data_IF_565839690943
#
_entry.id   IF_565839690943
#
_cell.length_a   1.000
_cell.length_b   1.000
_cell.length_c   1.000
_cell.angle_alpha   90.00
_cell.angle_beta   90.00
_cell.angle_gamma   90.00
#
_symmetry.space_group_name_H-M   'P 1'
#
loop_
_entity.id
_entity.type
_entity.pdbx_description
1 polymer ?
#
# COMPACT_ATOMS: atom_id res chain seq x y z
N UNK A 1 36.87 2.47 18.54
CA UNK A 1 36.37 2.50 17.51
C UNK A 1 34.82 1.43 17.60
N UNK A 2 34.50 0.69 18.27
CA UNK A 2 32.89 0.15 18.02
C UNK A 2 32.00 1.18 19.01
N UNK A 3 32.45 1.86 19.93
CA UNK A 3 31.30 3.07 20.17
C UNK A 3 31.23 3.99 19.07
N UNK A 4 32.03 4.26 18.57
CA UNK A 4 31.93 5.35 17.36
C UNK A 4 30.79 4.46 16.70
N UNK A 5 31.13 3.37 15.68
CA UNK A 5 30.40 2.57 14.94
C UNK A 5 29.30 2.58 15.44
N UNK A 6 28.75 2.28 16.84
CA UNK A 6 27.38 2.34 17.02
C UNK A 6 26.47 3.62 17.18
N UNK A 7 27.56 4.69 17.41
CA UNK A 7 26.61 5.90 17.44
C UNK A 7 26.39 5.79 16.09
N UNK A 8 27.00 6.56 15.04
CA UNK A 8 26.96 6.46 13.36
C UNK A 8 25.63 5.83 13.41
N UNK A 9 26.02 4.27 13.01
CA UNK A 9 24.49 3.61 13.06
C UNK A 9 23.44 3.74 13.70
N UNK A 10 23.42 4.31 14.80
CA UNK A 10 22.01 4.34 16.04
C UNK A 10 21.60 5.47 15.01
N UNK A 11 22.52 6.66 14.95
CA UNK A 11 21.84 7.70 14.18
C UNK A 11 20.95 7.68 12.88
N UNK A 12 22.08 7.00 11.94
CA UNK A 12 21.72 6.92 10.81
C UNK A 12 20.60 6.15 10.36
N UNK A 13 19.92 5.16 11.98
CA UNK A 13 18.98 4.11 11.86
C UNK A 13 17.32 5.45 12.15
N UNK A 14 18.27 6.14 13.30
CA UNK A 14 16.65 7.30 13.92
C UNK A 14 16.50 8.17 12.64
N UNK A 15 17.68 8.73 11.91
CA UNK A 15 17.69 9.71 11.26
C UNK A 15 16.78 9.42 9.42
N UNK A 16 17.30 8.04 9.66
CA UNK A 16 16.15 7.31 8.23
C UNK A 16 14.90 7.52 8.77
N UNK A 17 14.72 6.63 9.64
CA UNK A 17 13.23 6.45 10.46
C UNK A 17 12.45 7.64 10.34
N UNK A 18 13.01 9.00 11.42
CA UNK A 18 12.32 10.00 10.98
C UNK A 18 12.30 10.82 9.93
N UNK A 19 13.35 10.59 8.88
CA UNK A 19 12.83 11.55 7.62
C UNK A 19 11.60 10.87 7.06
N UNK A 20 10.93 9.25 6.89
CA UNK A 20 10.25 8.14 6.23
C UNK A 20 9.20 8.59 7.41
N UNK A 21 9.46 8.67 8.13
CA UNK A 21 8.07 8.84 8.54
C UNK A 21 7.54 10.09 8.62
N UNK A 22 8.08 11.52 8.50
CA UNK A 22 8.05 12.55 8.46
C UNK A 22 7.00 12.80 6.68
N UNK A 23 7.54 12.22 6.16
CA UNK A 23 7.21 11.78 5.14
C UNK A 23 6.14 11.07 4.22
N UNK A 24 6.21 10.09 5.40
CA UNK A 24 4.79 9.21 5.67
C UNK A 24 3.30 9.85 5.86
N UNK A 25 3.58 10.52 7.13
CA UNK A 25 2.31 11.14 7.85
C UNK A 25 2.14 12.07 6.74
N UNK A 26 2.62 13.23 6.33
CA UNK A 26 2.41 14.23 5.42
C UNK A 26 2.05 13.75 4.07
N UNK A 27 2.47 12.20 3.60
CA UNK A 27 1.63 11.96 2.20
C UNK A 27 -0.20 11.56 2.90
N UNK A 28 -0.06 10.67 4.01
CA UNK A 28 -1.03 10.32 4.52
C UNK A 28 -2.09 11.31 4.64
N UNK A 29 -1.58 12.36 5.15
CA UNK A 29 -2.35 14.03 5.30
C UNK A 29 -2.94 14.16 4.13
N UNK A 30 -2.06 14.02 3.43
CA UNK A 30 -2.69 15.08 1.71
C UNK A 30 -3.52 13.82 1.37
N UNK A 31 -3.81 12.25 1.46
CA UNK A 31 -5.08 11.85 1.17
C UNK A 31 -6.40 11.69 1.86
N UNK A 32 -6.10 12.22 3.29
CA UNK A 32 -7.12 12.25 4.31
C UNK A 32 -7.71 13.48 3.56
N UNK A 33 -7.07 15.12 3.58
CA UNK A 33 -7.28 16.35 2.57
C UNK A 33 -8.51 15.89 1.81
N UNK A 34 -7.67 15.38 0.23
CA UNK A 34 -8.14 14.87 -0.63
C UNK A 34 -9.86 14.09 -0.68
N UNK A 35 -10.01 13.11 0.28
CA UNK A 35 -11.32 13.05 0.92
C UNK A 35 -12.01 13.41 2.02
N UNK A 36 -11.42 14.53 2.37
CA UNK A 36 -12.23 15.90 2.89
C UNK A 36 -12.72 16.79 1.86
N UNK A 37 -12.15 16.97 0.63
CA UNK A 37 -12.62 17.61 -0.52
C UNK A 37 -13.42 17.01 -1.45
N UNK A 38 -13.14 15.12 -1.92
CA UNK A 38 -14.41 14.48 -2.66
C UNK A 38 -15.77 14.48 -1.83
N UNK A 39 -15.23 14.16 -0.40
CA UNK A 39 -16.75 13.91 0.72
C UNK A 39 -17.18 15.54 0.83
N UNK A 40 -16.44 16.23 0.26
CA UNK A 40 -17.12 17.68 1.20
C UNK A 40 -17.53 17.89 2.70
N UNK A 41 -16.41 17.00 3.14
CA UNK A 41 -16.13 17.19 4.59
C UNK A 41 -15.19 18.37 5.13
N UNK A 42 -15.85 19.60 5.84
CA UNK A 42 -14.73 20.68 5.75
C UNK A 42 -13.59 20.35 7.49
N UNK A 43 -14.18 19.63 8.41
CA UNK A 43 -13.39 19.14 9.25
C UNK A 43 -12.12 18.37 8.91
N UNK A 44 -11.78 17.61 7.51
CA UNK A 44 -10.76 17.08 7.26
C UNK A 44 -9.85 17.67 6.26
N UNK A 45 -10.47 18.68 5.88
CA UNK A 45 -9.71 19.92 5.41
C UNK A 45 -8.50 20.71 6.22
N UNK A 46 -8.83 20.21 7.15
CA UNK A 46 -8.00 21.30 8.46
C UNK A 46 -6.96 20.10 8.75
N UNK A 47 -5.80 21.41 8.15
CA UNK A 47 -4.49 20.23 8.05
C UNK A 47 -3.61 19.60 9.65
N UNK A 48 -4.43 20.34 10.29
CA UNK A 48 -3.71 19.52 11.90
C UNK A 48 -5.42 18.22 12.36
N UNK A 49 -6.02 18.46 12.02
CA UNK A 49 -7.35 17.28 12.44
C UNK A 49 -6.85 15.94 11.75
N UNK A 50 -6.53 16.93 10.12
CA UNK A 50 -5.89 15.10 8.96
C UNK A 50 -4.66 15.04 9.89
N UNK A 51 -3.40 15.63 10.10
CA UNK A 51 -2.81 15.26 10.55
C UNK A 51 -2.78 14.25 12.14
N UNK A 52 -4.01 14.84 12.96
CA UNK A 52 -3.99 14.11 13.99
C UNK A 52 -4.82 12.88 13.51
N UNK A 53 -5.57 12.54 13.02
CA UNK A 53 -6.23 11.46 12.06
C UNK A 53 -5.21 10.53 11.52
N UNK A 54 -4.26 11.09 10.67
CA UNK A 54 -3.38 10.17 10.17
C UNK A 54 -2.41 9.59 10.90
N UNK A 55 -1.98 10.19 12.09
CA UNK A 55 -1.25 10.05 13.43
C UNK A 55 -1.62 8.85 14.11
N UNK A 56 -3.18 9.16 14.46
CA UNK A 56 -3.90 8.39 15.15
C UNK A 56 -4.15 6.93 14.71
N UNK A 57 -4.35 6.51 13.22
CA UNK A 57 -4.63 5.41 12.38
C UNK A 57 -3.17 4.97 12.48
N UNK A 58 -2.16 5.38 11.83
CA UNK A 58 -0.85 4.87 12.31
C UNK A 58 -0.62 4.46 13.58
N UNK A 59 -0.93 5.01 14.89
CA UNK A 59 -0.79 4.15 16.40
C UNK A 59 -1.77 3.33 16.17
N UNK A 60 -2.94 3.04 16.02
CA UNK A 60 -4.04 2.23 16.18
C UNK A 60 -3.29 1.00 15.39
N UNK A 61 -3.06 1.25 14.36
CA UNK A 61 -2.26 0.03 13.41
C UNK A 61 -1.07 -0.67 14.09
N UNK A 62 -0.28 0.15 14.45
CA UNK A 62 0.87 -0.38 15.15
C UNK A 62 1.12 -0.98 16.39
N UNK A 63 0.13 -0.79 17.50
CA UNK A 63 -0.52 -0.76 18.70
C UNK A 63 -2.01 -1.45 18.46
N UNK A 64 -2.31 -1.92 17.80
CA UNK A 64 -3.33 -2.77 17.60
C UNK A 64 -2.88 -4.18 17.02
N UNK A 65 -2.01 -4.24 16.08
CA UNK A 65 -1.41 -5.17 15.50
C UNK A 65 -0.11 -6.48 16.66
N UNK A 66 -0.01 -5.51 17.68
CA UNK A 66 1.01 -5.63 18.31
C UNK A 66 0.77 -5.95 20.20
N UNK A 67 -0.53 -5.67 20.08
CA UNK A 67 -0.84 -5.62 21.82
C UNK A 67 0.66 -4.87 22.56
N UNK A 68 0.91 -4.90 23.55
CA UNK A 68 1.36 -4.51 24.91
C UNK A 68 3.47 -4.80 24.18
N UNK A 69 3.78 -5.45 23.23
CA UNK A 69 4.73 -6.35 22.82
C UNK A 69 5.62 -5.63 22.20
N UNK A 70 5.10 -4.36 21.59
CA UNK A 70 6.00 -3.67 20.70
C UNK A 70 6.02 -4.75 18.91
N UNK A 71 5.28 -5.95 19.30
CA UNK A 71 5.80 -6.82 17.79
C UNK A 71 5.15 -6.38 16.47
N UNK A 72 4.05 -4.95 16.78
CA UNK A 72 3.00 -4.72 15.51
C UNK A 72 3.73 -4.81 14.36
N UNK A 73 4.94 -3.98 14.64
CA UNK A 73 5.70 -3.81 12.90
C UNK A 73 5.77 -5.14 12.47
N UNK A 74 6.51 -6.21 12.99
CA UNK A 74 6.72 -7.56 12.44
C UNK A 74 5.38 -8.26 12.04
N UNK A 75 4.69 -8.04 12.31
CA UNK A 75 3.67 -8.70 12.19
C UNK A 75 3.01 -7.78 11.14
N UNK A 76 2.55 -6.68 11.04
CA UNK A 76 2.07 -5.50 9.96
C UNK A 76 2.80 -5.86 8.52
N UNK A 77 4.44 -6.33 8.33
CA UNK A 77 5.30 -6.51 7.26
C UNK A 77 4.81 -7.34 6.31
N UNK A 78 3.99 -8.40 6.17
CA UNK A 78 3.92 -8.94 5.39
C UNK A 78 2.62 -8.58 4.57
N UNK A 79 1.80 -7.20 5.06
CA UNK A 79 0.65 -6.78 4.39
C UNK A 79 1.31 -5.72 4.10
N UNK A 80 2.36 -5.15 4.49
CA UNK A 80 3.11 -3.92 3.47
C UNK A 80 3.74 -4.72 1.82
N UNK A 81 4.20 -6.06 2.37
CA UNK A 81 4.58 -6.62 1.14
C UNK A 81 3.38 -6.60 0.04
N UNK A 82 2.16 -7.17 0.66
CA UNK A 82 0.96 -7.20 -0.36
C UNK A 82 0.09 -6.33 -0.92
N UNK A 83 0.06 -4.66 -0.20
CA UNK A 83 0.50 -3.30 -0.44
C UNK A 83 1.23 -3.14 -1.73
N UNK A 84 2.37 -3.30 -1.69
CA UNK A 84 3.82 -2.73 -2.50
C UNK A 84 3.16 -3.32 -4.03
N UNK A 85 3.05 -4.69 -3.81
CA UNK A 85 2.36 -5.61 -4.91
C UNK A 85 1.45 -4.74 -5.89
N UNK A 86 0.19 -4.35 -5.22
CA UNK A 86 -0.76 -4.25 -5.82
C UNK A 86 -0.19 -2.53 -6.13
N UNK A 87 0.62 -1.97 -5.40
CA UNK A 87 0.82 -0.47 -5.90
C UNK A 87 1.75 -0.77 -7.60
N UNK A 88 2.82 -1.60 -7.31
CA UNK A 88 3.51 -2.07 -8.59
C UNK A 88 2.28 -2.11 -9.63
N UNK A 89 1.80 -3.45 -9.59
CA UNK A 89 0.67 -3.54 -10.34
C UNK A 89 -0.35 -2.33 -11.55
N UNK A 90 -0.85 -1.30 -10.58
CA UNK A 90 -1.60 -0.43 -10.37
C UNK A 90 -0.47 0.53 -11.36
N UNK A 91 1.06 0.52 -11.16
CA UNK A 91 1.70 1.59 -12.21
C UNK A 91 1.78 1.16 -13.15
N UNK A 92 2.55 -0.34 -13.51
CA UNK A 92 2.78 -0.92 -14.55
C UNK A 92 1.01 -1.19 -15.83
N UNK A 93 0.27 -1.14 -14.92
CA UNK A 93 -1.21 -0.75 -15.70
C UNK A 93 -1.39 0.77 -16.44
N UNK A 94 -0.70 1.61 -15.40
CA UNK A 94 -0.81 3.55 -15.85
C UNK A 94 0.10 3.32 -17.09
N UNK A 95 1.36 2.68 -16.85
CA UNK A 95 2.54 2.67 -18.15
C UNK A 95 2.13 2.00 -19.08
N UNK A 96 1.12 0.55 -18.85
CA UNK A 96 0.90 0.25 -20.27
C UNK A 96 -0.46 1.26 -20.71
N UNK A 97 -1.28 1.73 -20.41
CA UNK A 97 -2.05 2.75 -21.07
C UNK A 97 -1.94 4.00 -21.58
N UNK A 98 -0.39 4.56 -20.97
CA UNK A 98 0.29 5.31 -21.59
C UNK A 98 0.94 4.96 -23.19
N UNK A 99 1.68 3.69 -22.71
CA UNK A 99 2.24 3.33 -24.21
C UNK A 99 1.20 2.70 -25.49
N UNK A 100 0.19 2.40 -24.85
CA UNK A 100 -1.00 2.22 -26.10
C UNK A 100 -1.50 3.40 -26.71
N UNK A 101 -1.18 4.59 -25.54
CA UNK A 101 -2.06 5.79 -26.26
C UNK A 101 -0.48 6.38 -27.06
N UNK A 102 0.69 6.24 -26.71
CA UNK A 102 1.46 6.49 -27.68
C UNK A 102 1.75 5.57 -28.77
N UNK A 103 0.79 4.53 -28.82
CA UNK A 103 1.22 3.07 -30.24
C UNK A 103 1.95 2.80 -29.86
N UNK A 104 2.78 2.53 -28.87
CA UNK A 104 3.98 1.59 -28.61
C UNK A 104 3.78 0.45 -27.99
N UNK A 105 4.38 -0.83 -28.32
CA UNK A 105 3.92 -2.22 -27.88
C UNK A 105 3.81 -2.30 -26.51
N UNK A 106 2.45 -2.44 -25.49
CA UNK A 106 2.55 -2.11 -24.33
C UNK A 106 2.66 -3.78 -23.56
N UNK A 107 3.45 -4.71 -24.48
CA UNK A 107 2.93 -6.02 -24.38
C UNK A 107 4.05 -6.11 -23.03
N UNK A 108 5.29 -5.12 -22.91
CA UNK A 108 6.53 -5.80 -21.85
C UNK A 108 5.85 -5.13 -20.57
N UNK A 109 4.88 -4.31 -20.29
CA UNK A 109 4.60 -4.25 -19.13
C UNK A 109 3.04 -5.00 -18.76
N UNK A 110 2.00 -5.29 -19.80
CA UNK A 110 1.33 -6.10 -19.00
C UNK A 110 1.72 -7.42 -18.88
N UNK A 111 2.64 -8.10 -18.92
CA UNK A 111 2.70 -8.89 -18.82
C UNK A 111 3.50 -9.42 -17.70
N UNK A 112 4.63 -8.10 -16.82
CA UNK A 112 5.26 -8.52 -15.55
C UNK A 112 3.95 -8.09 -14.69
N UNK A 113 3.01 -6.94 -15.19
CA UNK A 113 1.74 -6.56 -14.41
C UNK A 113 1.14 -7.76 -14.14
N UNK A 114 0.32 -8.83 -15.14
CA UNK A 114 -0.51 -9.94 -14.46
C UNK A 114 0.50 -11.04 -13.99
N UNK A 115 1.74 -10.74 -14.08
CA UNK A 115 2.03 -11.71 -13.24
C UNK A 115 2.32 -11.23 -11.98
N UNK A 116 2.96 -10.14 -11.30
CA UNK A 116 2.61 -9.65 -9.89
C UNK A 116 1.44 -9.37 -9.74
N UNK A 117 0.58 -8.95 -10.14
CA UNK A 117 -1.31 -8.71 -9.47
C UNK A 117 -1.55 -10.10 -9.10
N UNK A 118 -1.36 -11.48 -9.92
CA UNK A 118 -1.30 -12.71 -9.66
C UNK A 118 -1.55 -13.55 -8.48
N UNK A 119 0.33 -13.18 -8.49
CA UNK A 119 1.13 -13.62 -7.16
C UNK A 119 0.40 -13.08 -5.83
N UNK A 120 0.13 -11.38 -6.07
CA UNK A 120 0.09 -11.00 -4.98
C UNK A 120 -1.02 -11.63 -4.53
N UNK A 121 -2.21 -11.71 -5.64
CA UNK A 121 -3.44 -12.31 -5.02
C UNK A 121 -3.47 -13.85 -3.86
N UNK A 122 -2.84 -14.41 -4.74
CA UNK A 122 -2.08 -15.80 -4.11
C UNK A 122 -1.67 -15.64 -2.96
N UNK A 123 -0.70 -14.76 -2.82
CA UNK A 123 -0.26 -14.15 -1.67
C UNK A 123 -0.62 -14.31 -0.62
N UNK A 124 -1.45 -12.71 -0.78
CA UNK A 124 -2.88 -12.46 0.00
C UNK A 124 -3.58 -13.29 0.39
N UNK A 125 -3.85 -14.59 -0.96
CA UNK A 125 -5.08 -15.53 0.20
C UNK A 125 -4.74 -16.56 1.05
N UNK A 126 -3.03 -16.38 0.77
CA UNK A 126 -2.62 -17.56 1.79
C UNK A 126 -2.55 -16.68 3.05
N UNK A 127 -1.85 -15.51 3.47
CA UNK A 127 -2.11 -14.97 4.52
C UNK A 127 -2.94 -14.48 5.19
N UNK A 128 -3.73 -14.33 4.68
CA UNK A 128 -5.36 -14.28 5.21
C UNK A 128 -6.16 -15.71 6.18
N UNK A 129 -5.41 -16.94 5.32
CA UNK A 129 -5.92 -17.94 6.29
C UNK A 129 -4.80 -18.56 7.49
N UNK A 130 -3.93 -17.46 7.16
CA UNK A 130 -2.70 -17.88 7.93
C UNK A 130 -2.85 -16.96 9.28
N UNK A 131 -3.26 -15.77 9.59
CA UNK A 131 -4.24 -14.51 9.88
C UNK A 131 -5.50 -15.15 10.78
N UNK A 132 -6.02 -15.52 10.02
CA UNK A 132 -7.16 -16.41 10.77
C UNK A 132 -7.31 -17.46 11.84
N UNK A 133 -6.49 -18.27 11.17
CA UNK A 133 -5.67 -19.02 11.83
C UNK A 133 -4.82 -18.94 13.35
N UNK A 134 -4.39 -17.67 13.20
CA UNK A 134 -3.76 -16.80 14.21
C UNK A 134 -4.62 -16.57 15.09
N UNK A 135 -6.01 -16.32 14.91
CA UNK A 135 -6.68 -15.28 16.12
C UNK A 135 -6.59 -14.05 15.83
N UNK A 136 -5.56 -13.38 14.84
CA UNK A 136 -5.59 -11.99 14.60
C UNK A 136 -6.73 -11.59 13.92
N UNK A 137 -8.04 -10.85 14.15
CA UNK A 137 -8.48 -10.54 12.88
C UNK A 137 -8.78 -9.19 12.90
N UNK A 138 -7.57 -8.43 13.25
CA UNK A 138 -7.69 -7.41 13.23
C UNK A 138 -6.66 -7.45 11.76
N UNK A 139 -5.51 -8.15 11.50
CA UNK A 139 -4.95 -8.10 10.05
C UNK A 139 -5.92 -9.29 9.70
N UNK A 140 -6.24 -10.05 9.68
CA UNK A 140 -7.89 -10.77 8.73
C UNK A 140 -8.70 -9.54 7.91
N UNK A 141 -9.04 -8.42 8.91
CA UNK A 141 -9.80 -7.52 8.43
C UNK A 141 -9.05 -6.50 7.32
N UNK A 142 -7.92 -6.29 7.64
CA UNK A 142 -7.08 -5.20 6.59
C UNK A 142 -6.56 -6.12 5.37
N UNK A 143 -6.36 -7.62 5.58
CA UNK A 143 -5.59 -8.04 4.67
C UNK A 143 -7.15 -8.53 4.16
N UNK A 144 -8.39 -8.68 4.14
CA UNK A 144 -9.30 -8.75 3.64
C UNK A 144 -9.76 -7.70 2.81
N UNK A 145 -9.23 -6.09 3.09
CA UNK A 145 -9.38 -5.27 2.65
C UNK A 145 -8.66 -5.19 1.56
N UNK A 146 -6.98 -5.37 1.55
CA UNK A 146 -6.11 -5.39 0.53
C UNK A 146 -6.63 -6.26 -0.60
N UNK A 147 -7.26 -7.56 -0.46
CA UNK A 147 -7.55 -8.48 -1.24
C UNK A 147 -8.92 -7.75 -1.92
N UNK A 148 -9.96 -7.65 -1.58
CA UNK A 148 -10.66 -6.62 -2.21
C UNK A 148 -10.36 -5.81 -3.11
N UNK A 149 -9.48 -4.75 -2.87
CA UNK A 149 -9.09 -3.97 -3.29
C UNK A 149 -7.65 -4.72 -5.05
N UNK A 150 -7.08 -5.72 -4.59
CA UNK A 150 -6.50 -6.50 -5.47
C UNK A 150 -7.41 -7.05 -6.56
N UNK A 151 -8.33 -7.37 -6.16
CA UNK A 151 -9.46 -7.71 -7.29
C UNK A 151 -10.24 -6.65 -7.87
N UNK A 152 -10.27 -5.05 -7.50
CA UNK A 152 -10.51 -4.22 -8.14
C UNK A 152 -9.51 -3.91 -8.76
N UNK A 153 -8.21 -3.86 -8.83
CA UNK A 153 -6.77 -3.86 -9.96
C UNK A 153 -6.75 -4.94 -11.15
N UNK A 154 -7.11 -5.83 -10.59
CA UNK A 154 -7.23 -7.10 -11.53
C UNK A 154 -8.77 -6.61 -12.26
N UNK A 155 -9.58 -6.20 -12.44
CA UNK A 155 -10.94 -6.16 -12.86
C UNK A 155 -10.40 -4.37 -13.69
N UNK A 156 -10.19 -3.61 -13.07
CA UNK A 156 -9.81 -3.01 -14.21
C UNK A 156 -8.78 -2.92 -15.11
N UNK A 157 -8.01 -3.74 -14.94
CA UNK A 157 -6.64 -4.19 -15.30
C UNK A 157 -7.30 -5.11 -17.08
N UNK A 158 -7.74 -5.84 -16.85
CA UNK A 158 -8.75 -6.70 -17.57
C UNK A 158 -9.65 -5.56 -18.34
N UNK A 159 -10.50 -4.47 -18.44
CA UNK A 159 -11.10 -3.85 -18.78
C UNK A 159 -10.61 -2.83 -19.92
N UNK A 160 -9.16 -2.57 -19.21
CA UNK A 160 -7.78 -1.71 -20.42
C UNK A 160 -7.49 -2.71 -21.28
N UNK A 161 -7.20 -3.69 -20.94
CA UNK A 161 -6.95 -4.77 -22.36
C UNK A 161 -8.21 -5.39 -22.92
N UNK A 162 -9.31 -5.32 -22.48
CA UNK A 162 -10.35 -5.73 -23.10
C UNK A 162 -10.62 -4.39 -24.58
N UNK A 163 -10.53 -3.14 -23.49
CA UNK A 163 -10.72 -1.92 -24.62
C UNK A 163 -9.83 -1.75 -25.70
N UNK A 164 -8.18 -2.56 -25.38
CA UNK A 164 -7.44 -2.23 -26.20
C UNK A 164 -7.96 -2.94 -28.03
N UNK A 165 -7.94 -4.18 -27.10
CA UNK A 165 -8.48 -5.48 -28.03
C UNK A 165 -9.60 -5.48 -28.95
N UNK A 166 -10.75 -4.65 -28.45
CA UNK A 166 -11.74 -3.71 -29.48
C UNK A 166 -11.49 -3.05 -30.29
N UNK A 167 -9.98 -2.23 -30.07
CA UNK A 167 -9.81 -0.55 -31.08
C UNK A 167 -8.65 -1.34 -32.26
N UNK A 168 -8.38 -2.41 -31.91
CA UNK A 168 -7.24 -3.36 -33.14
C UNK A 168 -7.73 -3.90 -34.03
N UNK A 169 -9.09 -4.27 -33.45
CA UNK A 169 -9.59 -5.07 -34.46
C UNK A 169 -10.88 -4.43 -35.16
#
# INVERSE_FOLDING_TARGET
PVEFSSTILATMVVLFAGTTMDSGVRLQRYIIQEWGEIYQLPVLKNGVIATLVAVACCLLLAFGAGGSSGSGGMIIWPLFGSTNQILASMTLLVISVMLIKMKRPAIYTLVPMTFVIVMAFLAGTIKLKEYYLDGNYLLVFLDAVVLIVSVLVMLESWSVIRKFKRQSA
#
